data_IF_787048326046
#
_entry.id   IF_787048326046
#
_cell.length_a   1.000
_cell.length_b   1.000
_cell.length_c   1.000
_cell.angle_alpha   90.00
_cell.angle_beta   90.00
_cell.angle_gamma   90.00
#
_symmetry.space_group_name_H-M   'P 1'
#
loop_
_entity.id
_entity.type
_entity.pdbx_description
1 polymer ?
#
# COMPACT_ATOMS: atom_id res chain seq x y z
N UNK A 1 -25.84 7.79 40.17
CA UNK A 1 -24.87 8.96 40.49
C UNK A 1 -23.50 8.53 40.31
N UNK A 2 -23.05 7.95 41.76
CA UNK A 2 -21.69 7.86 42.24
C UNK A 2 -20.54 6.66 41.18
N UNK A 3 -21.85 6.37 40.69
CA UNK A 3 -21.18 4.72 39.57
C UNK A 3 -21.29 5.82 38.34
N UNK A 4 -21.95 6.97 38.08
CA UNK A 4 -21.39 7.49 36.80
C UNK A 4 -19.91 8.23 36.72
N UNK A 5 -20.22 8.79 37.94
CA UNK A 5 -18.80 9.96 38.01
C UNK A 5 -17.57 8.74 38.00
N UNK A 6 -17.57 7.91 39.14
CA UNK A 6 -16.83 7.07 38.87
C UNK A 6 -15.99 6.22 37.75
N UNK A 7 -17.12 5.98 37.03
CA UNK A 7 -16.82 5.77 35.35
C UNK A 7 -16.38 6.61 34.52
N UNK A 8 -16.84 8.25 34.80
CA UNK A 8 -16.37 9.09 33.91
C UNK A 8 -14.79 9.23 34.99
N UNK A 9 -14.32 9.37 35.68
CA UNK A 9 -12.87 9.16 36.34
C UNK A 9 -12.13 8.28 35.75
N UNK A 10 -12.35 7.40 35.69
CA UNK A 10 -12.00 5.63 35.22
C UNK A 10 -10.92 6.29 33.78
N UNK A 11 -12.58 6.40 33.16
CA UNK A 11 -12.62 7.13 31.71
C UNK A 11 -11.12 7.90 31.48
N UNK A 12 -10.94 9.07 32.03
CA UNK A 12 -10.34 10.32 32.31
C UNK A 12 -8.40 9.78 32.77
N UNK A 13 -8.38 9.07 33.72
CA UNK A 13 -7.20 8.06 34.05
C UNK A 13 -6.78 7.06 32.78
N UNK A 14 -7.46 6.62 32.26
CA UNK A 14 -7.17 5.82 30.71
C UNK A 14 -6.56 6.79 30.15
N UNK A 15 -7.46 7.24 29.36
CA UNK A 15 -6.76 8.44 28.22
C UNK A 15 -5.62 9.48 29.26
N UNK A 16 -5.56 10.04 30.66
CA UNK A 16 -3.99 10.68 30.73
C UNK A 16 -3.02 8.94 30.73
N UNK A 17 -3.13 8.07 31.08
CA UNK A 17 -2.37 7.08 31.47
C UNK A 17 -1.78 6.63 29.52
N UNK A 18 -2.69 6.82 28.73
CA UNK A 18 -2.57 6.29 27.67
C UNK A 18 -1.50 7.05 26.83
N UNK A 19 -1.83 8.79 27.24
CA UNK A 19 -1.35 9.99 26.57
C UNK A 19 0.28 9.60 27.39
N UNK A 20 0.72 9.10 28.51
CA UNK A 20 1.71 9.29 29.27
C UNK A 20 2.62 8.08 28.49
N UNK A 21 1.66 7.00 28.29
CA UNK A 21 2.53 5.57 27.92
C UNK A 21 2.99 6.12 26.67
N UNK A 22 2.34 6.95 26.07
CA UNK A 22 3.02 7.36 24.41
C UNK A 22 4.15 8.10 24.44
N UNK A 23 4.14 8.87 24.97
CA UNK A 23 5.09 10.04 25.57
C UNK A 23 6.25 9.33 26.10
N UNK A 24 6.10 8.32 26.92
CA UNK A 24 7.68 8.07 27.36
C UNK A 24 7.99 6.49 26.15
N UNK A 25 7.00 6.35 25.39
CA UNK A 25 7.10 5.38 23.92
C UNK A 25 8.46 6.03 23.05
N UNK A 26 7.77 7.51 22.98
CA UNK A 26 8.52 8.32 22.19
C UNK A 26 10.08 8.86 22.70
N UNK A 27 9.88 9.03 23.52
CA UNK A 27 11.42 9.51 24.58
C UNK A 27 12.02 8.49 24.52
N UNK A 28 11.55 6.91 24.77
CA UNK A 28 12.49 5.76 24.77
C UNK A 28 13.04 5.63 23.25
N UNK A 29 12.49 5.68 22.50
CA UNK A 29 13.51 5.87 20.74
C UNK A 29 13.74 6.22 20.43
N UNK A 30 15.20 6.55 20.15
CA UNK A 30 16.38 7.20 19.59
C UNK A 30 15.63 8.11 18.25
N UNK A 31 16.47 8.83 17.75
CA UNK A 31 15.80 9.61 16.58
C UNK A 31 16.53 8.40 15.50
N UNK A 32 17.62 7.35 15.65
CA UNK A 32 17.59 6.97 14.66
C UNK A 32 16.63 5.49 14.20
N UNK A 33 16.03 5.28 15.21
CA UNK A 33 14.77 4.51 15.33
C UNK A 33 13.43 5.41 14.91
N UNK A 34 13.44 6.70 15.01
CA UNK A 34 12.02 7.34 14.71
C UNK A 34 12.44 7.36 13.65
N UNK A 35 13.50 7.68 12.65
CA UNK A 35 13.37 7.87 11.28
C UNK A 35 13.79 6.50 10.43
N UNK A 36 14.20 5.62 10.89
CA UNK A 36 14.01 3.86 10.71
C UNK A 36 12.46 3.87 10.21
N UNK A 37 11.64 4.01 11.45
CA UNK A 37 10.06 3.84 11.56
C UNK A 37 9.43 4.54 10.37
N UNK A 38 10.16 5.95 10.26
CA UNK A 38 9.23 7.00 9.37
C UNK A 38 9.83 6.30 7.97
N UNK A 39 10.87 6.03 7.64
CA UNK A 39 10.95 5.54 6.16
C UNK A 39 10.10 4.22 5.98
N UNK A 40 9.98 3.18 7.21
CA UNK A 40 9.05 1.52 6.95
C UNK A 40 8.13 2.27 6.36
N UNK A 41 7.34 3.25 7.58
CA UNK A 41 5.80 3.72 6.62
C UNK A 41 5.74 4.08 5.68
N UNK A 42 7.01 5.24 4.86
CA UNK A 42 6.73 5.73 3.62
C UNK A 42 6.99 4.69 2.58
N UNK A 43 7.41 3.73 2.97
CA UNK A 43 7.94 2.40 2.13
C UNK A 43 6.33 1.64 1.72
N UNK A 44 5.70 1.39 3.14
CA UNK A 44 4.46 0.47 3.04
C UNK A 44 3.41 1.12 2.10
N UNK A 45 3.58 2.91 2.57
CA UNK A 45 2.58 3.76 1.89
C UNK A 45 3.05 3.63 0.01
N UNK A 46 4.18 3.57 -0.24
CA UNK A 46 4.14 3.62 -1.69
C UNK A 46 4.19 1.96 -2.27
N UNK A 47 4.04 1.04 -1.37
CA UNK A 47 3.74 -0.48 -1.69
C UNK A 47 2.29 -0.29 -2.14
N UNK A 48 1.45 0.05 -1.53
CA UNK A 48 0.19 0.63 -1.49
C UNK A 48 -0.14 0.94 -2.69
N UNK A 49 0.38 2.48 -3.03
CA UNK A 49 0.47 2.82 -4.24
C UNK A 49 0.05 2.23 -5.45
N UNK A 50 1.86 1.54 -5.70
CA UNK A 50 2.15 0.73 -6.49
C UNK A 50 1.17 -0.41 -7.07
N UNK A 51 0.63 -0.80 -5.69
CA UNK A 51 -0.41 -1.85 -5.77
C UNK A 51 -1.60 -1.29 -6.45
N UNK A 52 -2.43 -0.19 -6.07
CA UNK A 52 -3.33 0.72 -6.68
C UNK A 52 -3.13 1.00 -8.08
N UNK A 53 -1.95 1.26 -8.53
CA UNK A 53 -1.69 1.16 -10.17
C UNK A 53 -1.70 -0.23 -11.09
N UNK A 54 -1.05 -1.56 -9.96
CA UNK A 54 -0.97 -2.16 -10.82
C UNK A 54 -2.84 -3.03 -10.93
N UNK A 55 -3.69 -2.45 -9.92
CA UNK A 55 -4.61 -2.90 -9.63
C UNK A 55 -5.70 -2.32 -11.09
N UNK A 56 -5.32 -1.03 -11.27
CA UNK A 56 -5.70 -0.49 -11.92
C UNK A 56 -5.17 -0.85 -13.71
N UNK A 57 -4.14 -0.90 -13.89
CA UNK A 57 -3.62 -1.35 -14.94
C UNK A 57 -4.56 -2.85 -15.26
N UNK A 58 -4.15 -3.95 -14.23
CA UNK A 58 -5.65 -5.07 -14.84
C UNK A 58 -6.48 -4.69 -15.40
N UNK A 59 -7.37 -3.85 -14.59
CA UNK A 59 -8.66 -4.04 -14.84
C UNK A 59 -8.89 -2.83 -16.14
N UNK A 60 -7.95 -2.15 -16.67
CA UNK A 60 -7.79 -1.58 -18.01
C UNK A 60 -7.36 -2.51 -19.07
N UNK A 61 -6.86 -3.58 -18.78
CA UNK A 61 -6.22 -4.65 -19.59
C UNK A 61 -7.44 -5.57 -20.02
N UNK A 62 -8.46 -5.53 -18.55
CA UNK A 62 -9.67 -6.29 -19.16
C UNK A 62 -10.62 -5.75 -19.90
N UNK A 63 -10.73 -4.52 -19.80
CA UNK A 63 -11.83 -3.95 -20.50
C UNK A 63 -11.15 -3.92 -21.83
N UNK A 64 -10.08 -3.81 -22.28
CA UNK A 64 -9.05 -3.42 -23.54
C UNK A 64 -9.00 -4.69 -24.20
N UNK A 65 -9.42 -5.71 -22.99
CA UNK A 65 -9.09 -7.56 -23.94
C UNK A 65 -10.95 -7.59 -24.12
N UNK A 66 -11.86 -6.68 -23.67
CA UNK A 66 -13.20 -7.19 -23.87
C UNK A 66 -13.52 -6.64 -25.62
N UNK A 67 -13.20 -5.40 -25.56
CA UNK A 67 -13.47 -4.52 -26.64
C UNK A 67 -12.22 -5.08 -27.73
N UNK A 68 -11.46 -5.62 -27.75
CA UNK A 68 -10.22 -6.64 -28.40
C UNK A 68 -11.51 -7.28 -29.26
N UNK A 69 -11.79 -8.19 -28.03
CA UNK A 69 -13.03 -9.42 -28.77
C UNK A 69 -14.43 -8.97 -28.99
N UNK A 70 -14.50 -8.31 -28.81
CA UNK A 70 -16.18 -7.71 -28.96
C UNK A 70 -16.72 -7.34 -30.21
N UNK A 71 -15.99 -7.85 -31.44
CA UNK A 71 -16.45 -7.73 -32.27
C UNK A 71 -16.53 -6.32 -33.39
N UNK A 72 -17.52 -6.65 -34.57
CA UNK A 72 -17.54 -5.69 -34.94
C UNK A 72 -18.64 -4.36 -34.69
N UNK A 73 -19.09 -4.71 -33.68
CA UNK A 73 -19.82 -3.12 -32.61
C UNK A 73 -18.51 -2.29 -32.70
N UNK A 74 -17.40 -2.46 -32.31
CA UNK A 74 -16.37 -1.61 -32.06
C UNK A 74 -15.41 -1.58 -33.63
N UNK A 75 -15.10 -0.31 -33.68
CA UNK A 75 -14.56 -0.18 -34.75
C UNK A 75 -12.99 -0.91 -34.97
N UNK A 76 -12.52 -1.27 -36.00
CA UNK A 76 -11.23 -2.30 -36.21
C UNK A 76 -10.08 -1.71 -35.82
N UNK A 77 -9.75 -0.57 -35.57
CA UNK A 77 -8.79 0.35 -35.26
C UNK A 77 -8.86 0.39 -34.02
N UNK A 78 -10.22 0.32 -33.66
CA UNK A 78 -10.27 0.62 -31.70
C UNK A 78 -9.53 -0.54 -31.29
N UNK A 79 -10.11 -2.12 -31.89
CA UNK A 79 -10.00 -3.31 -31.09
C UNK A 79 -8.46 -3.51 -31.43
N UNK A 80 -7.58 -3.30 -32.94
CA UNK A 80 -6.31 -3.48 -32.94
C UNK A 80 -5.46 -2.69 -31.65
N UNK A 81 -5.67 -1.26 -31.60
CA UNK A 81 -5.49 -0.63 -30.42
C UNK A 81 -5.52 -1.87 -28.84
N UNK A 82 -6.50 -1.90 -28.48
CA UNK A 82 -7.25 -2.43 -27.29
C UNK A 82 -6.27 -3.71 -27.30
N UNK A 83 -5.43 -4.19 -28.19
CA UNK A 83 -4.93 -5.41 -28.50
C UNK A 83 -3.60 -5.20 -28.17
N UNK A 84 -3.35 -3.85 -28.42
CA UNK A 84 -1.94 -3.94 -27.92
C UNK A 84 -1.81 -3.12 -26.69
N UNK A 85 -2.66 -2.18 -26.30
CA UNK A 85 -3.24 -2.02 -25.07
C UNK A 85 -3.05 -2.46 -23.85
N UNK A 86 -3.14 -3.79 -23.71
CA UNK A 86 -3.15 -5.37 -23.20
C UNK A 86 -2.09 -5.95 -23.19
N UNK A 87 -1.58 -6.02 -24.57
CA UNK A 87 -0.49 -6.61 -24.25
C UNK A 87 0.46 -5.89 -23.73
N UNK A 88 0.23 -4.16 -23.89
CA UNK A 88 1.64 -3.35 -23.18
C UNK A 88 1.41 -3.68 -21.70
N UNK A 89 0.27 -3.43 -21.14
CA UNK A 89 -0.34 -3.15 -19.52
C UNK A 89 0.43 -4.46 -19.28
N UNK A 90 -0.12 -5.95 -19.39
CA UNK A 90 0.28 -6.82 -18.83
C UNK A 90 1.77 -6.82 -18.65
N UNK A 91 2.71 -6.22 -19.79
CA UNK A 91 4.14 -6.60 -19.55
C UNK A 91 4.48 -5.40 -18.75
N UNK A 92 4.16 -4.43 -19.05
CA UNK A 92 4.44 -3.24 -17.87
C UNK A 92 4.61 -3.76 -16.38
N UNK A 93 3.01 -4.35 -16.26
CA UNK A 93 2.67 -4.87 -15.09
C UNK A 93 3.78 -5.89 -14.42
N UNK A 94 3.71 -6.70 -15.30
CA UNK A 94 5.43 -7.98 -14.57
C UNK A 94 6.44 -7.19 -14.64
N UNK A 95 7.15 -5.89 -15.52
CA UNK A 95 7.94 -5.35 -15.32
C UNK A 95 8.31 -4.75 -13.74
N UNK A 96 7.64 -4.01 -13.89
CA UNK A 96 7.27 -3.41 -12.12
C UNK A 96 7.46 -4.57 -11.61
N UNK A 97 6.80 -5.58 -11.34
CA UNK A 97 6.82 -6.78 -10.12
C UNK A 97 8.25 -7.07 -9.90
N UNK A 98 8.85 -7.63 -10.96
CA UNK A 98 10.39 -8.09 -11.31
C UNK A 98 10.89 -6.68 -10.28
N UNK A 99 10.82 -5.49 -11.28
CA UNK A 99 12.08 -4.36 -10.33
C UNK A 99 11.98 -4.21 -8.84
N UNK A 100 10.42 -4.47 -8.22
CA UNK A 100 10.39 -4.41 -7.12
C UNK A 100 11.25 -5.74 -6.18
N UNK A 101 10.81 -6.78 -7.04
CA UNK A 101 11.74 -8.08 -6.32
C UNK A 101 13.01 -8.32 -6.41
N UNK A 102 13.63 -7.69 -7.58
CA UNK A 102 14.75 -7.53 -7.81
C UNK A 102 15.98 -6.77 -6.99
N UNK A 103 14.72 -5.39 -6.88
CA UNK A 103 15.87 -4.41 -5.73
C UNK A 103 15.36 -3.97 -4.14
N UNK A 104 14.32 -5.26 -3.90
CA UNK A 104 13.98 -5.40 -2.65
C UNK A 104 13.50 -3.88 -2.22
N UNK A 105 12.77 -3.72 -2.91
CA UNK A 105 12.51 -1.48 -2.68
C UNK A 105 11.74 -1.82 -1.24
N UNK A 106 10.61 -3.14 -1.45
CA UNK A 106 10.14 -2.67 0.14
C UNK A 106 10.08 -4.06 0.93
N UNK A 107 11.40 -4.97 0.91
CA UNK A 107 11.42 -5.30 1.86
C UNK A 107 11.39 -4.89 3.54
N UNK A 108 11.28 -6.05 4.24
CA UNK A 108 11.31 -5.78 5.64
C UNK A 108 12.47 -6.11 6.29
N UNK A 109 12.60 -5.47 7.56
CA UNK A 109 13.65 -5.58 8.41
C UNK A 109 13.92 -7.60 8.63
N UNK A 110 13.04 -8.16 8.22
CA UNK A 110 13.28 -9.37 8.53
C UNK A 110 14.14 -9.78 7.67
N UNK A 111 14.97 -9.00 6.67
CA UNK A 111 15.95 -9.51 5.88
C UNK A 111 16.90 -9.77 6.75
N UNK A 112 17.52 -8.57 7.61
CA UNK A 112 18.60 -8.24 8.52
C UNK A 112 18.55 -9.22 9.50
N UNK A 113 17.55 -9.96 9.56
CA UNK A 113 17.57 -11.44 11.01
C UNK A 113 17.75 -12.14 10.58
N UNK A 114 17.72 -12.51 8.80
CA UNK A 114 17.67 -13.43 8.12
C UNK A 114 19.05 -14.01 8.24
N UNK A 115 20.14 -12.95 8.56
CA UNK A 115 21.54 -13.20 8.53
C UNK A 115 22.31 -13.47 10.02
#
# INVERSE_FOLDING_TARGET
>A
MQSAVKSSENLALNALQQVHFKTADMLARTPAMRAQDLLDEAKAAAAEHIALLDAALAKAAAIASEIALGGEIYPAGVRDMCRRLNDDMSLKSKTIAVIIRKTGAFSHSRHRLGN
#
